data_IF_063871069933
#
_entry.id   IF_063871069933
#
_cell.length_a   1.000
_cell.length_b   1.000
_cell.length_c   1.000
_cell.angle_alpha   90.00
_cell.angle_beta   90.00
_cell.angle_gamma   90.00
#
_symmetry.space_group_name_H-M   'P 1'
#
loop_
_entity.id
_entity.type
_entity.pdbx_description
1 polymer ?
#
# COMPACT_ATOMS: atom_id res chain seq x y z
N UNK A 1 -16.01 -57.60 -21.82
CA UNK A 1 -14.65 -56.69 -21.42
C UNK A 1 -14.80 -55.84 -22.36
N UNK A 2 -14.95 -54.66 -22.14
CA UNK A 2 -14.56 -53.36 -22.52
C UNK A 2 -13.10 -52.97 -22.33
N UNK A 3 -11.93 -52.64 -23.42
CA UNK A 3 -10.84 -52.22 -23.65
C UNK A 3 -11.06 -50.76 -22.68
N UNK A 4 -10.47 -50.37 -21.82
CA UNK A 4 -10.56 -48.90 -21.93
C UNK A 4 -9.38 -48.43 -22.74
N UNK A 5 -9.54 -47.57 -23.69
CA UNK A 5 -9.05 -46.51 -24.75
C UNK A 5 -7.78 -45.97 -23.66
N UNK A 6 -6.69 -45.87 -25.21
CA UNK A 6 -5.94 -45.16 -24.47
C UNK A 6 -6.48 -43.28 -23.92
N UNK A 7 -6.65 -43.33 -24.12
CA UNK A 7 -8.00 -41.56 -24.39
C UNK A 7 -8.45 -41.61 -23.27
N UNK A 8 -8.76 -42.51 -22.38
CA UNK A 8 -9.28 -42.61 -20.82
C UNK A 8 -8.46 -42.48 -19.93
N UNK A 9 -7.18 -42.23 -20.51
CA UNK A 9 -6.00 -42.38 -19.27
C UNK A 9 -5.39 -40.45 -19.60
N UNK A 10 -6.01 -39.90 -20.34
CA UNK A 10 -5.21 -38.69 -20.82
C UNK A 10 -6.35 -37.70 -19.91
N UNK A 11 -5.60 -36.33 -20.13
CA UNK A 11 -5.95 -35.14 -19.15
C UNK A 11 -5.41 -34.00 -20.07
N UNK A 12 -6.25 -32.63 -19.75
CA UNK A 12 -5.45 -31.60 -20.62
C UNK A 12 -5.67 -30.37 -19.24
N UNK A 13 -4.42 -29.70 -18.83
CA UNK A 13 -4.13 -28.66 -18.53
C UNK A 13 -4.28 -27.18 -18.84
N UNK A 14 -5.73 -26.06 -19.39
CA UNK A 14 -5.69 -24.70 -20.09
C UNK A 14 -5.32 -23.90 -18.62
N UNK A 15 -4.62 -23.10 -18.81
CA UNK A 15 -4.36 -22.20 -18.52
C UNK A 15 -4.86 -20.48 -18.49
N UNK A 16 -5.09 -19.40 -18.01
CA UNK A 16 -6.12 -18.34 -18.22
C UNK A 16 -5.37 -17.50 -19.52
N UNK A 17 -4.08 -17.73 -19.58
CA UNK A 17 -3.61 -17.52 -21.00
C UNK A 17 -3.62 -18.16 -21.88
N UNK A 18 -4.24 -19.38 -21.98
CA UNK A 18 -4.66 -20.00 -23.10
C UNK A 18 -3.57 -21.13 -23.45
N UNK A 19 -2.47 -21.43 -22.51
CA UNK A 19 -1.57 -21.81 -22.56
C UNK A 19 -2.07 -23.58 -22.06
N UNK A 20 -2.10 -24.78 -23.39
CA UNK A 20 -2.10 -25.98 -22.60
C UNK A 20 -1.05 -27.18 -23.00
N UNK A 21 -1.28 -27.88 -21.97
CA UNK A 21 -0.44 -29.21 -21.72
C UNK A 21 -1.23 -30.35 -21.41
N UNK A 22 -0.47 -31.65 -22.45
CA UNK A 22 -1.40 -32.93 -22.38
C UNK A 22 -0.94 -33.93 -21.53
N UNK A 23 -1.36 -34.20 -21.06
CA UNK A 23 -0.92 -35.58 -20.00
C UNK A 23 -1.41 -36.78 -20.07
N UNK A 24 -0.58 -38.07 -20.01
CA UNK A 24 -1.33 -39.49 -20.25
C UNK A 24 -0.79 -39.81 -18.74
N UNK A 25 -1.85 -40.27 -18.14
CA UNK A 25 -1.47 -41.91 -17.32
C UNK A 25 -1.42 -43.07 -17.06
N UNK A 26 -1.08 -44.01 -16.29
CA UNK A 26 -0.71 -45.20 -16.67
C UNK A 26 -2.22 -46.07 -16.20
N UNK A 27 -2.79 -45.47 -15.53
CA UNK A 27 -4.45 -45.61 -15.38
C UNK A 27 -5.67 -44.85 -15.37
N UNK A 28 -6.73 -44.63 -15.49
CA UNK A 28 -7.69 -43.97 -15.51
C UNK A 28 -7.94 -43.39 -13.69
N UNK A 29 -7.46 -44.42 -12.94
CA UNK A 29 -7.54 -44.05 -11.66
C UNK A 29 -6.61 -43.30 -11.30
N UNK A 30 -5.50 -43.28 -11.78
CA UNK A 30 -4.58 -42.35 -11.73
C UNK A 30 -4.53 -40.89 -12.06
N UNK A 31 -5.24 -40.80 -13.63
CA UNK A 31 -5.36 -39.96 -14.14
C UNK A 31 -6.82 -38.86 -12.88
N UNK A 32 -7.34 -39.76 -12.54
CA UNK A 32 -8.96 -39.14 -11.77
C UNK A 32 -7.95 -38.72 -10.50
N UNK A 33 -6.85 -39.20 -9.87
CA UNK A 33 -6.27 -38.66 -9.17
C UNK A 33 -5.41 -37.42 -9.14
N UNK A 34 -4.61 -37.54 -9.84
CA UNK A 34 -4.25 -35.99 -10.49
C UNK A 34 -5.30 -34.95 -10.83
N UNK A 35 -6.23 -35.08 -11.77
CA UNK A 35 -7.04 -33.99 -11.87
C UNK A 35 -7.52 -33.51 -10.58
N UNK A 36 -7.61 -34.76 -9.67
CA UNK A 36 -8.58 -34.04 -8.63
C UNK A 36 -7.65 -33.49 -7.32
N UNK A 37 -6.31 -33.65 -7.77
CA UNK A 37 -5.64 -33.38 -7.00
C UNK A 37 -5.13 -31.24 -7.47
N UNK A 38 -4.95 -31.46 -8.84
CA UNK A 38 -4.89 -30.29 -9.96
C UNK A 38 -5.82 -29.29 -9.37
N UNK A 39 -7.19 -29.60 -9.18
CA UNK A 39 -8.31 -28.81 -9.47
C UNK A 39 -8.43 -28.50 -7.83
N UNK A 40 -7.91 -29.31 -6.73
CA UNK A 40 -7.99 -28.49 -5.37
C UNK A 40 -6.96 -28.00 -5.16
N UNK A 41 -5.76 -28.05 -5.65
CA UNK A 41 -4.73 -26.96 -5.16
C UNK A 41 -5.07 -25.32 -6.24
N UNK A 42 -5.93 -25.37 -7.30
CA UNK A 42 -5.92 -24.51 -8.07
C UNK A 42 -6.97 -23.72 -6.98
N UNK A 43 -8.00 -24.40 -6.26
CA UNK A 43 -9.18 -24.12 -5.53
C UNK A 43 -8.67 -23.63 -4.29
N UNK A 44 -7.68 -24.11 -3.90
CA UNK A 44 -6.95 -23.27 -2.64
C UNK A 44 -5.86 -22.23 -2.59
N UNK A 45 -5.62 -22.18 -3.67
CA UNK A 45 -4.56 -21.01 -4.11
C UNK A 45 -5.57 -19.85 -4.92
N UNK A 46 -6.75 -19.80 -4.96
CA UNK A 46 -7.92 -19.06 -5.40
C UNK A 46 -8.35 -18.27 -4.13
N UNK A 47 -8.55 -19.13 -3.04
CA UNK A 47 -9.28 -18.68 -2.26
C UNK A 47 -8.15 -18.42 -0.75
N UNK A 48 -6.83 -19.00 -1.14
CA UNK A 48 -6.11 -17.76 0.05
C UNK A 48 -5.83 -16.57 -1.00
N UNK A 49 -5.87 -16.18 -2.03
CA UNK A 49 -5.44 -15.04 -2.83
C UNK A 49 -6.67 -13.99 -2.72
N UNK A 50 -7.80 -14.42 -2.77
CA UNK A 50 -9.01 -13.69 -2.26
C UNK A 50 -9.06 -13.20 -0.59
N UNK A 51 -8.29 -14.18 0.09
CA UNK A 51 -9.10 -14.00 1.24
C UNK A 51 -7.44 -13.07 1.58
N UNK A 52 -6.81 -12.80 1.32
CA UNK A 52 -5.49 -12.01 1.44
C UNK A 52 -6.21 -10.59 1.14
N UNK A 53 -6.92 -10.10 -0.42
CA UNK A 53 -7.21 -8.94 -0.76
C UNK A 53 -8.56 -8.50 0.03
N UNK A 54 -9.01 -9.79 0.73
CA UNK A 54 -10.42 -9.29 1.43
C UNK A 54 -9.65 -8.45 2.80
N UNK A 55 -8.82 -8.98 3.54
CA UNK A 55 -7.43 -8.74 4.40
C UNK A 55 -7.04 -7.52 4.23
N UNK A 56 -6.26 -7.39 3.04
CA UNK A 56 -5.97 -5.87 2.59
C UNK A 56 -7.55 -5.05 2.41
N UNK A 57 -8.47 -5.37 2.35
CA UNK A 57 -9.44 -4.53 2.03
C UNK A 57 -10.04 -4.12 3.42
N UNK A 58 -9.88 -5.21 4.11
CA UNK A 58 -10.26 -4.58 5.38
C UNK A 58 -9.67 -4.09 6.49
N UNK A 59 -8.55 -3.97 5.94
CA UNK A 59 -7.17 -3.18 7.22
C UNK A 59 -7.83 -1.86 6.50
N UNK A 60 -8.22 -1.05 8.43
CA UNK A 60 -8.41 0.21 8.95
C UNK A 60 -7.23 1.26 9.22
N UNK A 61 -6.24 0.14 9.23
CA UNK A 61 -5.00 0.88 10.00
C UNK A 61 -3.77 0.99 9.22
N UNK A 62 -2.77 1.76 8.76
CA UNK A 62 -0.91 1.62 8.56
C UNK A 62 -0.65 1.19 9.73
N UNK A 63 0.44 -0.15 8.77
CA UNK A 63 1.35 -0.58 9.87
C UNK A 63 2.53 0.16 10.01
N UNK A 64 3.33 0.34 11.68
CA UNK A 64 4.29 1.12 12.22
C UNK A 64 5.41 1.25 10.90
N UNK A 65 5.69 0.37 10.08
CA UNK A 65 6.68 0.01 9.12
C UNK A 65 5.90 1.17 7.71
N UNK A 66 4.71 0.84 7.79
CA UNK A 66 4.51 1.78 6.27
C UNK A 66 4.65 3.44 6.64
N UNK A 67 4.25 3.56 7.03
CA UNK A 67 4.18 4.95 8.72
C UNK A 67 4.70 5.66 8.41
N UNK A 68 6.36 4.71 8.81
CA UNK A 68 7.59 5.38 9.01
C UNK A 68 8.82 5.09 7.52
N UNK A 69 8.14 5.01 6.22
CA UNK A 69 9.04 4.44 5.09
C UNK A 69 8.16 6.30 4.19
N UNK A 70 7.16 6.72 4.57
CA UNK A 70 6.96 7.90 4.55
C UNK A 70 7.79 8.98 4.72
N UNK A 71 8.73 8.68 5.34
CA UNK A 71 9.88 10.01 5.82
C UNK A 71 10.66 9.30 4.56
N UNK A 72 10.82 8.99 3.72
CA UNK A 72 12.15 8.83 2.67
C UNK A 72 11.52 9.00 1.05
N UNK A 73 10.49 9.66 1.43
CA UNK A 73 9.38 10.12 0.51
C UNK A 73 10.15 11.58 -0.28
N UNK A 74 10.45 12.56 -1.35
CA UNK A 74 10.99 14.08 -1.88
C UNK A 74 10.63 14.55 -0.86
N UNK A 75 11.71 15.31 -0.08
CA UNK A 75 11.49 16.62 0.34
C UNK A 75 11.00 16.13 2.09
N UNK A 76 10.48 14.86 2.29
CA UNK A 76 9.91 14.61 4.01
C UNK A 76 10.83 14.52 5.06
N UNK A 77 12.54 14.95 4.46
CA UNK A 77 13.44 14.95 5.64
C UNK A 77 13.60 16.28 6.24
N UNK A 78 12.73 17.06 5.77
CA UNK A 78 12.72 18.81 6.21
C UNK A 78 11.41 18.96 6.40
N UNK A 79 11.26 19.48 7.73
CA UNK A 79 9.47 19.67 7.69
C UNK A 79 9.07 20.86 6.68
N UNK A 80 7.52 20.85 6.04
CA UNK A 80 7.64 21.71 5.27
C UNK A 80 7.20 23.10 5.56
N UNK A 81 7.21 23.28 6.14
CA UNK A 81 6.56 24.50 6.46
C UNK A 81 8.06 25.57 7.04
N UNK A 82 8.90 25.15 7.78
CA UNK A 82 10.16 25.84 8.43
C UNK A 82 11.77 25.36 8.52
N UNK A 83 11.37 24.04 7.39
CA UNK A 83 12.59 23.29 7.14
C UNK A 83 13.44 22.64 8.34
N UNK A 84 12.25 22.56 9.30
CA UNK A 84 13.35 21.55 10.63
C UNK A 84 13.94 20.02 10.29
N UNK A 85 14.44 19.57 10.54
CA UNK A 85 15.30 17.93 9.96
C UNK A 85 14.23 17.34 10.75
N UNK A 86 14.21 16.22 10.07
CA UNK A 86 13.52 14.93 10.58
C UNK A 86 12.08 15.46 11.25
N UNK A 87 10.75 15.96 10.28
CA UNK A 87 9.22 16.02 10.64
C UNK A 87 9.19 14.63 11.11
N UNK A 88 8.71 14.78 12.27
CA UNK A 88 7.85 13.14 12.78
C UNK A 88 6.15 13.71 13.20
N UNK A 89 5.86 14.43 12.58
CA UNK A 89 4.25 15.00 12.44
C UNK A 89 3.92 15.08 11.11
N UNK A 90 2.75 14.92 10.56
CA UNK A 90 2.15 14.81 9.71
C UNK A 90 1.04 15.85 9.43
N UNK A 91 0.28 16.37 8.07
CA UNK A 91 -0.80 16.58 7.74
C UNK A 91 -1.49 15.96 7.03
N UNK A 92 -2.33 15.20 7.17
CA UNK A 92 -2.98 14.15 6.67
C UNK A 92 -3.32 14.45 5.50
N UNK A 93 -3.98 15.33 5.42
CA UNK A 93 -4.98 15.69 3.89
C UNK A 93 -3.96 16.83 3.16
N UNK A 94 -3.12 17.37 3.48
CA UNK A 94 -2.30 18.14 2.97
C UNK A 94 -1.36 17.44 2.93
N UNK A 95 -0.97 16.25 2.74
CA UNK A 95 0.18 15.22 2.31
C UNK A 95 1.56 15.84 2.43
N UNK A 96 1.72 16.31 3.94
CA UNK A 96 2.84 16.72 4.42
C UNK A 96 3.73 16.11 5.81
N UNK A 97 4.82 16.68 5.85
CA UNK A 97 5.28 16.09 7.24
C UNK A 97 6.29 17.54 8.03
N UNK A 98 5.61 17.55 8.91
CA UNK A 98 5.66 19.01 9.80
C UNK A 98 6.53 18.18 11.20
N UNK A 99 7.54 19.07 11.88
CA UNK A 99 7.95 19.81 13.04
C UNK A 99 6.54 19.48 14.14
N UNK A 100 7.46 19.12 15.19
CA UNK A 100 5.95 19.29 16.59
C UNK A 100 5.92 20.47 16.65
N UNK A 101 6.44 21.65 16.69
CA UNK A 101 6.10 23.31 16.85
C UNK A 101 4.84 23.60 15.75
N UNK A 102 5.42 23.31 14.24
CA UNK A 102 4.69 23.17 13.11
C UNK A 102 3.17 22.92 13.50
N UNK A 103 3.18 20.69 14.04
CA UNK A 103 1.75 20.67 14.37
C UNK A 103 1.35 21.16 15.06
N UNK A 104 2.03 22.48 15.96
CA UNK A 104 0.88 22.72 17.29
C UNK A 104 0.11 23.97 16.58
N UNK A 105 0.75 25.09 15.84
CA UNK A 105 0.05 25.70 14.76
C UNK A 105 -0.94 24.67 13.76
N UNK A 106 -0.42 23.99 12.86
CA UNK A 106 -1.54 23.29 12.23
C UNK A 106 -3.19 22.63 13.50
N UNK A 107 -2.49 22.34 14.62
CA UNK A 107 -3.46 22.20 15.20
C UNK A 107 -4.99 23.66 15.37
N UNK A 108 -4.12 24.24 16.14
CA UNK A 108 -4.54 25.75 16.15
C UNK A 108 -5.72 25.93 14.51
N UNK A 109 -5.70 25.72 13.62
CA UNK A 109 -6.58 26.01 12.71
C UNK A 109 -7.50 25.09 12.21
N UNK A 110 -7.37 24.16 13.25
CA UNK A 110 -8.65 22.86 12.77
C UNK A 110 -8.47 22.01 12.18
N UNK A 111 -9.45 20.50 11.98
CA UNK A 111 -9.31 19.55 11.42
C UNK A 111 -9.77 19.42 10.17
N UNK A 112 -10.58 20.67 10.27
CA UNK A 112 -11.51 21.28 8.75
C UNK A 112 -10.10 21.78 7.89
N UNK A 113 -9.09 22.40 8.28
CA UNK A 113 -8.08 22.67 7.43
C UNK A 113 -6.83 21.52 7.67
N UNK A 114 -6.41 21.57 8.14
CA UNK A 114 -5.32 20.42 8.38
C UNK A 114 -5.54 19.15 9.73
N UNK A 115 -5.63 17.74 9.03
CA UNK A 115 -5.91 17.09 10.28
C UNK A 115 -4.31 16.40 10.50
N UNK A 116 -3.75 16.44 11.47
CA UNK A 116 -2.47 16.38 12.84
C UNK A 116 -2.23 15.35 13.02
N UNK A 117 -1.57 14.12 12.57
CA UNK A 117 -0.55 12.71 13.19
C UNK A 117 0.80 12.53 13.60
N UNK A 118 1.04 12.46 14.48
CA UNK A 118 2.28 11.99 14.89
C UNK A 118 2.33 10.33 14.21
N UNK A 119 3.80 10.09 13.32
CA UNK A 119 4.37 9.10 13.06
C UNK A 119 4.57 7.72 13.84
N UNK A 120 4.69 8.27 14.78
CA UNK A 120 5.14 7.85 15.79
C UNK A 120 3.94 7.09 16.95
N UNK A 121 3.22 8.24 17.78
CA UNK A 121 2.10 8.28 18.40
C UNK A 121 0.51 7.90 18.30
N UNK A 122 0.43 7.72 17.24
CA UNK A 122 -0.55 8.07 16.52
C UNK A 122 -1.39 6.80 15.44
N UNK A 123 -2.47 6.28 15.66
CA UNK A 123 -2.72 5.10 14.52
C UNK A 123 -3.46 6.46 13.31
N UNK A 124 -2.93 5.32 12.44
CA UNK A 124 -2.92 5.99 11.36
C UNK A 124 -4.19 5.09 10.13
N UNK A 125 -5.14 6.37 9.96
CA UNK A 125 -6.27 5.28 9.09
C UNK A 125 -4.99 5.03 7.27
N UNK A 126 -5.33 3.63 7.04
CA UNK A 126 -4.44 3.17 5.41
C UNK A 126 -5.05 4.47 4.43
N UNK A 127 -5.96 5.18 4.62
CA UNK A 127 -6.14 5.54 3.13
C UNK A 127 -5.42 6.78 3.05
N UNK A 128 -4.60 7.10 3.96
CA UNK A 128 -3.59 8.28 4.03
C UNK A 128 -1.99 7.95 3.72
N UNK A 129 -1.98 6.98 3.85
CA UNK A 129 -0.89 6.34 3.52
C UNK A 129 -0.32 7.01 2.01
N UNK A 130 -1.38 6.32 1.23
CA UNK A 130 -1.18 6.62 -0.35
C UNK A 130 -1.43 8.02 -0.81
N UNK A 131 -2.25 8.83 0.51
CA UNK A 131 -1.92 10.41 0.39
C UNK A 131 -0.27 10.86 0.52
N UNK A 132 -0.04 10.38 1.53
CA UNK A 132 1.19 10.79 2.22
C UNK A 132 2.48 10.47 1.25
N UNK A 133 2.20 9.16 0.50
CA UNK A 133 3.16 8.89 -0.75
C UNK A 133 3.29 9.21 -2.06
N UNK A 134 1.82 9.95 -2.47
CA UNK A 134 1.34 10.32 -3.74
C UNK A 134 1.90 11.93 -3.58
N UNK A 135 2.06 12.77 -2.70
CA UNK A 135 2.73 13.86 -2.57
C UNK A 135 4.02 14.34 -1.92
N UNK A 136 4.00 14.16 -0.85
CA UNK A 136 5.55 14.78 0.22
C UNK A 136 5.66 15.82 -0.20
N UNK A 137 6.72 16.70 1.08
CA UNK A 137 6.91 18.03 1.29
C UNK A 137 7.48 18.63 0.13
N UNK A 138 8.05 17.96 -1.22
CA UNK A 138 8.19 18.61 -2.20
C UNK A 138 7.58 18.93 -3.47
N UNK A 139 6.78 17.90 -3.39
CA UNK A 139 5.30 17.99 -4.34
C UNK A 139 4.12 18.70 -3.69
N UNK A 140 4.05 19.04 -2.21
CA UNK A 140 3.09 20.14 -1.59
C UNK A 140 3.75 21.67 -1.78
N UNK A 141 4.97 21.99 -1.40
CA UNK A 141 5.42 22.98 -1.79
C UNK A 141 5.49 23.62 -2.62
N UNK A 142 5.34 22.52 -4.12
CA UNK A 142 5.87 23.62 -5.28
C UNK A 142 4.34 23.62 -5.76
N UNK A 143 2.66 23.50 -5.31
CA UNK A 143 1.82 24.17 -5.06
C UNK A 143 1.54 24.37 -4.00
N UNK A 144 1.81 24.49 -2.60
CA UNK A 144 1.09 25.79 -1.90
C UNK A 144 2.14 27.10 -1.34
N UNK A 145 3.26 26.48 -1.81
CA UNK A 145 4.60 27.82 -1.89
C UNK A 145 4.73 28.41 -3.69
N UNK A 146 4.00 28.38 -4.16
CA UNK A 146 3.94 28.54 -5.36
C UNK A 146 4.13 30.50 -5.76
N UNK A 147 3.66 31.12 -4.92
CA UNK A 147 3.54 32.34 -5.22
C UNK A 147 4.26 32.87 -3.92
N UNK A 148 4.64 31.62 -2.63
CA UNK A 148 5.37 32.67 -1.41
C UNK A 148 6.76 33.17 -2.09
N UNK A 149 6.80 34.41 -0.96
CA UNK A 149 8.76 34.52 -1.18
C UNK A 149 9.61 34.11 -0.34
N UNK A 150 10.36 33.29 -0.87
CA UNK A 150 11.28 32.73 -0.53
C UNK A 150 12.09 32.99 1.07
N UNK A 151 12.11 34.29 0.77
CA UNK A 151 13.09 34.85 2.06
C UNK A 151 11.98 35.38 3.26
N UNK A 152 10.40 35.03 2.88
CA UNK A 152 9.26 34.81 4.02
C UNK A 152 8.90 33.12 4.65
N UNK A 153 9.80 32.25 4.00
CA UNK A 153 9.78 31.39 4.94
C UNK A 153 10.24 30.86 6.16
N UNK A 154 9.47 30.68 7.47
CA UNK A 154 10.13 30.71 8.76
C UNK A 154 11.30 29.39 8.65
N UNK A 155 12.12 29.98 9.70
CA UNK A 155 13.44 28.70 9.81
C UNK A 155 13.17 28.11 10.95
N UNK A 156 14.05 26.89 11.44
CA UNK A 156 13.49 26.39 12.48
C UNK A 156 13.65 26.94 13.85
N UNK A 157 14.77 28.53 13.48
CA UNK A 157 14.72 29.65 14.51
C UNK A 157 14.17 30.46 14.95
N UNK A 158 12.74 30.39 14.42
CA UNK A 158 12.17 31.77 13.99
C UNK A 158 10.81 31.69 15.14
N UNK A 159 10.46 32.93 15.55
CA UNK A 159 9.74 33.08 16.55
C UNK A 159 7.90 32.28 16.38
N UNK A 160 7.83 31.44 17.08
CA UNK A 160 6.49 31.10 16.45
C UNK A 160 5.04 31.99 16.99
#
# INVERSE_FOLDING_TARGET
MDRISDDDCEFEVVTCDQKRWEFSATSVEERDEWVRAIEELIEKSLQAQMSQKQADNNRVHGDKADVQALRRIDGNDICADCGQPKPDWASLNLGTLICIECSGIHRNLGSHISRVRSLELDEWPVEYLTVMEMIGNAKANLVWEYNAPLDKKPKPDSSR
#
